data_IF_906275938871
#
_entry.id   IF_906275938871
#
_cell.length_a   1.000
_cell.length_b   1.000
_cell.length_c   1.000
_cell.angle_alpha   90.00
_cell.angle_beta   90.00
_cell.angle_gamma   90.00
#
_symmetry.space_group_name_H-M   'P 1'
#
loop_
_entity.id
_entity.type
_entity.pdbx_description
1 polymer ?
#
# COMPACT_ATOMS: atom_id res chain seq x y z
N UNK A 1 59.56 -16.05 -11.37
CA UNK A 1 58.02 -16.03 -11.24
C UNK A 1 57.79 -16.83 -9.48
N UNK A 2 57.25 -15.39 -8.55
CA UNK A 2 57.14 -16.17 -7.46
C UNK A 2 55.99 -16.69 -7.51
N UNK A 3 55.50 -17.83 -6.79
CA UNK A 3 54.37 -18.45 -6.13
C UNK A 3 53.32 -17.61 -6.49
N UNK A 4 53.17 -16.16 -5.61
CA UNK A 4 52.77 -15.37 -5.37
C UNK A 4 51.91 -14.57 -6.84
N UNK A 5 52.75 -14.10 -7.48
CA UNK A 5 52.91 -13.82 -8.78
C UNK A 5 51.70 -14.11 -9.89
N UNK A 6 51.49 -15.44 -9.42
CA UNK A 6 51.14 -16.21 -10.25
C UNK A 6 49.59 -16.46 -9.84
N UNK A 7 49.52 -16.28 -8.48
CA UNK A 7 47.97 -16.26 -7.92
C UNK A 7 47.03 -14.71 -7.81
N UNK A 8 47.89 -13.52 -8.03
CA UNK A 8 46.88 -12.41 -7.87
C UNK A 8 46.28 -12.41 -9.09
N UNK A 9 46.43 -12.63 -10.18
CA UNK A 9 45.58 -12.34 -11.31
C UNK A 9 44.21 -12.82 -11.32
N UNK A 10 44.38 -14.00 -10.62
CA UNK A 10 42.64 -14.83 -9.94
C UNK A 10 42.37 -14.62 -8.65
N UNK A 11 42.98 -13.88 -7.83
CA UNK A 11 42.75 -13.27 -6.40
C UNK A 11 41.78 -12.00 -6.65
N UNK A 12 42.33 -11.16 -7.12
CA UNK A 12 42.23 -9.81 -7.49
C UNK A 12 40.24 -9.81 -8.12
N UNK A 13 40.20 -10.41 -9.29
CA UNK A 13 39.11 -10.58 -10.10
C UNK A 13 37.87 -11.35 -9.15
N UNK A 14 38.50 -12.44 -8.79
CA UNK A 14 37.63 -13.69 -7.39
C UNK A 14 36.88 -12.21 -6.52
N UNK A 15 38.09 -11.45 -5.67
CA UNK A 15 37.78 -11.02 -4.12
C UNK A 15 37.08 -9.66 -5.14
N UNK A 16 37.15 -9.07 -6.24
CA UNK A 16 36.23 -8.00 -6.54
C UNK A 16 34.42 -8.82 -6.88
N UNK A 17 34.51 -9.78 -7.48
CA UNK A 17 33.07 -10.28 -7.89
C UNK A 17 32.49 -11.08 -6.62
N UNK A 18 33.52 -11.66 -5.40
CA UNK A 18 32.97 -11.88 -4.37
C UNK A 18 31.97 -10.44 -3.04
N UNK A 19 33.13 -9.33 -3.73
CA UNK A 19 32.63 -8.19 -2.95
C UNK A 19 31.03 -7.64 -3.65
N UNK A 20 31.03 -7.84 -5.07
CA UNK A 20 29.67 -7.29 -5.88
C UNK A 20 28.79 -8.01 -5.10
N UNK A 21 28.84 -9.32 -5.18
CA UNK A 21 28.05 -10.43 -4.39
C UNK A 21 27.45 -10.20 -3.01
N UNK A 22 28.20 -9.61 -2.92
CA UNK A 22 28.44 -8.74 -1.00
C UNK A 22 27.43 -7.70 -1.02
N UNK A 23 27.77 -6.75 -1.98
CA UNK A 23 27.50 -5.42 -2.04
C UNK A 23 25.71 -5.80 -2.24
N UNK A 24 25.78 -6.61 -3.69
CA UNK A 24 24.25 -6.63 -4.17
C UNK A 24 23.30 -7.36 -3.09
N UNK A 25 24.09 -8.46 -1.99
CA UNK A 25 22.74 -8.97 -0.91
C UNK A 25 22.66 -8.10 0.13
N UNK A 26 23.52 -6.74 0.30
CA UNK A 26 23.22 -6.09 1.41
C UNK A 26 22.50 -4.81 0.82
N UNK A 27 22.53 -4.62 -0.32
CA UNK A 27 21.48 -3.99 -0.99
C UNK A 27 20.37 -4.10 -1.38
N UNK A 28 19.78 -5.84 -1.58
CA UNK A 28 18.87 -6.01 -1.33
C UNK A 28 18.66 -6.27 0.15
N UNK A 29 19.05 -6.21 1.13
CA UNK A 29 18.73 -5.88 2.67
C UNK A 29 18.67 -4.52 3.15
N UNK A 30 18.61 -3.50 2.46
CA UNK A 30 18.21 -2.16 3.08
C UNK A 30 16.73 -2.24 3.28
N UNK A 31 16.43 -2.21 4.74
CA UNK A 31 15.58 -2.79 5.19
C UNK A 31 14.48 -1.80 4.68
N UNK A 32 13.47 -2.97 3.77
CA UNK A 32 12.24 -2.12 3.21
C UNK A 32 11.12 -1.90 4.39
N UNK A 33 10.90 -0.60 4.61
CA UNK A 33 10.23 0.50 5.64
C UNK A 33 8.61 -0.95 5.60
N UNK A 34 8.93 -1.14 7.37
CA UNK A 34 7.95 -2.44 7.46
C UNK A 34 6.20 -1.79 6.96
N UNK A 35 5.75 -1.98 6.13
CA UNK A 35 4.04 -1.46 5.94
C UNK A 35 3.27 -2.45 6.64
N UNK A 36 3.12 -2.93 7.73
CA UNK A 36 2.49 -3.55 8.60
C UNK A 36 1.74 -2.62 9.71
N UNK A 37 0.40 -2.83 9.71
CA UNK A 37 0.03 -2.52 10.44
C UNK A 37 -1.54 -1.98 10.08
N UNK A 38 -2.08 -0.86 11.06
CA UNK A 38 -3.71 -0.51 10.77
C UNK A 38 -2.93 1.11 10.69
N UNK A 39 -3.93 1.39 9.27
CA UNK A 39 -4.25 2.86 8.62
C UNK A 39 -5.04 3.07 8.57
N UNK A 40 -5.71 4.45 9.17
CA UNK A 40 -6.84 5.53 8.83
C UNK A 40 -6.68 7.08 8.47
N UNK A 41 -7.81 7.39 7.36
CA UNK A 41 -7.79 8.41 7.21
C UNK A 41 -9.52 8.87 7.50
N UNK A 42 -10.11 10.16 8.27
CA UNK A 42 -11.29 10.62 7.98
C UNK A 42 -11.28 11.94 7.26
N UNK A 43 -12.15 11.64 6.59
CA UNK A 43 -12.66 13.36 5.73
C UNK A 43 -14.07 13.78 6.34
N UNK A 44 -14.39 14.58 6.17
CA UNK A 44 -15.66 15.40 5.98
C UNK A 44 -15.93 16.15 4.96
N UNK A 45 -17.06 15.33 4.28
CA UNK A 45 -17.29 15.33 2.68
C UNK A 45 -18.99 16.06 2.67
N UNK A 46 -19.11 17.18 2.04
CA UNK A 46 -20.78 17.58 1.31
C UNK A 46 -21.09 16.28 1.12
N UNK A 47 -22.27 15.78 1.50
CA UNK A 47 -22.88 14.56 0.44
C UNK A 47 -23.69 15.72 -0.56
N UNK A 48 -24.69 14.68 -1.09
CA UNK A 48 -25.34 15.16 -2.49
C UNK A 48 -26.80 16.25 -1.79
N UNK A 49 -26.98 15.61 -0.75
CA UNK A 49 -27.82 16.49 -0.09
C UNK A 49 -27.41 17.91 1.26
N UNK A 50 -26.54 18.68 0.70
CA UNK A 50 -25.46 19.56 1.32
C UNK A 50 -25.53 18.79 2.86
N UNK A 51 -25.52 17.57 3.51
CA UNK A 51 -25.37 17.49 4.63
C UNK A 51 -23.84 17.41 4.45
N UNK A 52 -23.19 17.92 5.85
CA UNK A 52 -21.71 17.08 5.65
C UNK A 52 -22.00 15.70 6.81
N UNK A 53 -21.07 15.17 5.71
CA UNK A 53 -21.00 13.41 6.15
C UNK A 53 -19.51 13.29 6.14
N UNK A 54 -19.64 12.22 7.49
CA UNK A 54 -17.81 11.59 7.67
C UNK A 54 -17.39 10.24 6.56
N UNK A 55 -16.39 10.52 6.18
CA UNK A 55 -15.93 9.23 5.93
C UNK A 55 -14.71 9.05 6.50
N UNK A 56 -14.73 7.52 7.53
CA UNK A 56 -13.62 6.51 7.83
C UNK A 56 -13.39 5.78 7.21
N UNK A 57 -11.79 5.84 6.38
CA UNK A 57 -11.22 4.74 5.80
C UNK A 57 -10.16 4.58 6.45
N UNK A 58 -10.32 2.70 6.72
CA UNK A 58 -9.32 2.07 7.49
C UNK A 58 -8.94 0.98 6.17
N UNK A 59 -7.41 0.65 6.62
CA UNK A 59 -6.76 -0.18 5.71
C UNK A 59 -5.54 -0.85 6.72
N UNK A 60 -5.62 -2.21 7.26
CA UNK A 60 -4.57 -2.69 8.00
C UNK A 60 -3.83 -3.49 6.63
N UNK A 61 -2.31 -3.94 6.87
CA UNK A 61 -1.60 -3.96 5.84
C UNK A 61 -0.69 -5.50 7.01
N UNK A 62 -0.83 -6.30 6.46
CA UNK A 62 0.61 -7.76 6.94
C UNK A 62 0.77 -8.09 5.84
N UNK A 63 2.22 -7.77 5.63
CA UNK A 63 2.64 -8.80 4.74
C UNK A 63 3.53 -9.74 4.83
N UNK A 64 3.45 -10.12 6.26
CA UNK A 64 4.02 -12.09 7.05
C UNK A 64 2.68 -12.27 6.38
N UNK A 65 1.49 -12.27 6.18
CA UNK A 65 0.57 -13.23 5.68
C UNK A 65 -0.05 -12.55 4.18
N UNK A 66 0.56 -12.12 3.64
CA UNK A 66 0.31 -11.41 2.18
C UNK A 66 -0.50 -10.99 1.88
N UNK A 67 -1.39 -9.99 2.79
CA UNK A 67 -2.76 -9.74 3.29
C UNK A 67 -3.35 -8.41 3.47
N UNK A 68 -3.89 -8.07 2.62
CA UNK A 68 -4.59 -6.65 3.56
C UNK A 68 -6.12 -7.23 3.80
N UNK A 69 -7.07 -6.36 5.03
CA UNK A 69 -8.43 -5.79 5.01
C UNK A 69 -8.40 -4.55 5.63
N UNK A 70 -9.45 -4.28 5.58
CA UNK A 70 -9.98 -2.50 5.81
C UNK A 70 -11.39 -2.41 5.21
N UNK A 71 -11.69 -1.69 5.87
CA UNK A 71 -13.38 -0.91 5.99
C UNK A 71 -13.43 0.63 5.25
N UNK A 72 -14.34 0.96 4.46
CA UNK A 72 -14.79 2.22 4.47
C UNK A 72 -16.40 2.67 5.16
N UNK A 73 -16.27 3.80 5.93
CA UNK A 73 -17.63 3.50 6.76
C UNK A 73 -18.28 5.05 6.24
N UNK A 74 -19.27 5.26 6.26
CA UNK A 74 -19.84 6.59 6.17
C UNK A 74 -20.79 6.90 7.05
N UNK A 75 -20.82 8.19 8.13
CA UNK A 75 -21.30 8.51 9.12
C UNK A 75 -22.22 9.70 8.68
N UNK A 76 -23.00 10.12 9.45
CA UNK A 76 -23.48 11.42 9.48
C UNK A 76 -23.01 12.64 9.81
N UNK A 77 -23.29 13.38 10.36
CA UNK A 77 -22.83 14.39 11.29
C UNK A 77 -23.11 14.61 12.72
N UNK A 78 -24.33 13.34 12.85
CA UNK A 78 -24.43 13.10 14.23
C UNK A 78 -23.70 12.08 14.45
N UNK A 79 -23.06 11.50 14.00
CA UNK A 79 -22.19 10.13 13.87
C UNK A 79 -23.36 9.00 13.88
N UNK A 80 -24.01 9.06 13.32
CA UNK A 80 -25.40 7.96 13.01
C UNK A 80 -24.62 7.43 11.60
N UNK A 81 -24.61 5.70 12.15
CA UNK A 81 -24.10 4.98 11.03
C UNK A 81 -24.93 5.16 9.41
N UNK A 82 -24.81 5.39 8.06
CA UNK A 82 -25.06 5.66 6.95
C UNK A 82 -24.77 4.62 6.01
N UNK A 83 -23.57 3.73 6.68
CA UNK A 83 -23.41 2.92 5.40
C UNK A 83 -21.62 1.93 5.96
N UNK A 84 -21.29 0.94 5.00
CA UNK A 84 -20.01 0.31 5.34
C UNK A 84 -19.53 -0.47 4.41
N UNK A 85 -18.52 -0.48 4.00
CA UNK A 85 -17.94 -1.96 3.22
C UNK A 85 -17.01 -2.21 3.51
N UNK A 86 -17.20 -3.72 3.49
CA UNK A 86 -15.57 -4.38 4.26
C UNK A 86 -14.78 -4.67 2.78
N UNK A 87 -13.26 -4.63 2.72
CA UNK A 87 -12.62 -5.07 1.23
C UNK A 87 -11.69 -5.74 2.02
N UNK A 88 -10.70 -6.83 1.29
CA UNK A 88 -9.90 -7.33 1.73
C UNK A 88 -9.25 -8.03 -0.03
N UNK A 89 -8.17 -8.06 0.04
CA UNK A 89 -7.30 -8.80 -0.86
C UNK A 89 -5.70 -9.37 -0.59
N UNK A 90 -4.96 -9.57 -1.26
CA UNK A 90 -3.99 -9.94 -1.30
C UNK A 90 -2.59 -9.02 -1.84
N UNK A 91 -1.41 -9.20 -0.81
CA UNK A 91 -0.07 -8.03 -1.28
C UNK A 91 0.96 -8.38 -1.54
N UNK A 92 1.89 -8.19 -2.34
CA UNK A 92 2.77 -8.89 -2.15
C UNK A 92 4.03 -7.91 -2.46
N UNK A 93 5.56 -8.25 -1.92
CA UNK A 93 6.68 -7.32 -1.80
C UNK A 93 6.98 -7.50 -3.55
N UNK A 94 7.81 -6.25 -4.19
CA UNK A 94 7.69 -6.40 -5.47
C UNK A 94 9.34 -5.81 -5.22
N UNK A 95 10.05 -7.39 -5.42
CA UNK A 95 12.09 -7.20 -5.41
C UNK A 95 12.68 -5.94 -6.38
N UNK A 96 12.08 -5.56 -7.10
CA UNK A 96 13.16 -4.82 -7.76
C UNK A 96 12.41 -3.44 -7.55
N UNK A 97 11.77 -3.11 -6.95
CA UNK A 97 11.46 -1.21 -6.58
C UNK A 97 10.77 -1.43 -4.98
N UNK A 98 11.91 -0.57 -4.63
CA UNK A 98 12.14 0.01 -3.38
C UNK A 98 10.65 0.68 -3.23
N UNK A 99 10.02 0.73 -2.31
CA UNK A 99 8.25 0.44 -1.69
C UNK A 99 7.40 0.69 -2.54
N UNK A 100 7.78 -0.82 -2.81
CA UNK A 100 6.51 -1.26 -4.17
C UNK A 100 5.76 -2.23 -3.78
N UNK A 101 4.23 -2.34 -3.50
CA UNK A 101 3.98 -3.95 -3.29
C UNK A 101 2.79 -4.15 -4.46
N UNK A 102 2.47 -5.31 -4.63
CA UNK A 102 1.78 -5.41 -6.16
C UNK A 102 0.57 -6.04 -5.05
N UNK A 103 -0.49 -5.38 -5.47
CA UNK A 103 -2.31 -5.72 -4.90
C UNK A 103 -2.65 -6.69 -5.75
N UNK A 104 -3.62 -7.65 -5.17
CA UNK A 104 -4.22 -8.48 -5.84
C UNK A 104 -5.61 -8.91 -5.52
N UNK A 105 -6.35 -9.75 -6.29
CA UNK A 105 -7.40 -10.51 -5.92
C UNK A 105 -8.64 -9.08 -4.61
N UNK A 106 -8.64 -8.35 -5.39
CA UNK A 106 -9.22 -7.26 -3.87
C UNK A 106 -10.95 -8.10 -3.97
N UNK A 107 -11.27 -8.26 -3.22
CA UNK A 107 -12.89 -8.84 -2.53
C UNK A 107 -13.26 -7.86 -2.00
N UNK A 108 -14.73 -7.19 -2.15
CA UNK A 108 -15.77 -6.12 -1.71
C UNK A 108 -17.04 -7.31 -1.09
N UNK A 109 -17.04 -6.60 0.08
CA UNK A 109 -18.16 -7.45 0.73
C UNK A 109 -18.93 -5.66 1.00
N UNK A 110 -19.64 -5.57 0.28
CA UNK A 110 -20.96 -4.31 0.58
C UNK A 110 -21.56 -4.43 2.07
N UNK A 111 -21.70 -4.02 3.51
CA UNK A 111 -22.94 -4.19 4.27
C UNK A 111 -23.98 -3.49 4.55
N UNK A 112 -24.43 -2.44 3.69
CA UNK A 112 -25.59 -1.74 3.14
C UNK A 112 -25.79 -1.06 1.98
N UNK A 113 -26.22 -2.12 0.80
CA UNK A 113 -26.93 -1.69 -0.45
C UNK A 113 -26.58 -0.34 -0.96
N UNK A 114 -27.58 0.04 -0.07
CA UNK A 114 -28.82 1.15 -0.68
C UNK A 114 -28.23 2.53 -1.11
N UNK A 115 -27.32 3.19 -0.22
CA UNK A 115 -26.45 3.88 0.43
C UNK A 115 -25.28 3.83 -0.51
N UNK A 116 -24.69 3.06 -0.99
CA UNK A 116 -23.22 2.55 -1.73
C UNK A 116 -23.16 3.20 -3.05
N UNK A 117 -24.29 3.09 -3.90
CA UNK A 117 -24.37 3.44 -5.43
C UNK A 117 -23.82 5.18 -5.61
N UNK A 118 -24.63 5.58 -4.68
CA UNK A 118 -24.69 7.41 -4.34
C UNK A 118 -23.44 7.84 -3.97
N UNK A 119 -22.46 6.68 -3.00
CA UNK A 119 -20.99 6.75 -2.94
C UNK A 119 -20.01 6.66 -3.46
N UNK A 120 -20.14 5.56 -4.95
CA UNK A 120 -19.32 5.59 -5.80
C UNK A 120 -19.34 6.53 -6.14
N UNK A 121 -20.12 7.47 -6.59
CA UNK A 121 -20.37 8.30 -7.58
C UNK A 121 -19.19 9.47 -7.13
N UNK A 122 -19.26 10.01 -5.64
CA UNK A 122 -18.72 10.49 -4.84
C UNK A 122 -16.78 10.28 -4.74
N UNK A 123 -16.26 12.04 -5.69
CA UNK A 123 -14.68 11.95 -5.77
C UNK A 123 -13.48 11.83 -4.78
N UNK A 124 -14.55 11.71 -3.44
CA UNK A 124 -13.50 11.61 -1.87
C UNK A 124 -13.91 10.06 -1.67
N UNK A 125 -14.28 9.32 -2.77
CA UNK A 125 -14.07 8.01 -3.01
C UNK A 125 -13.36 7.69 -3.70
N UNK A 126 -12.53 7.98 -4.38
CA UNK A 126 -11.52 7.85 -4.91
C UNK A 126 -10.34 6.93 -4.86
N UNK A 127 -10.07 6.97 -3.69
CA UNK A 127 -9.48 5.67 -2.98
C UNK A 127 -9.94 4.56 -2.68
N UNK A 128 -10.87 4.47 -2.73
CA UNK A 128 -12.17 3.21 -2.88
C UNK A 128 -11.87 2.56 -4.03
N UNK A 129 -12.27 3.38 -5.22
CA UNK A 129 -12.29 3.44 -7.06
C UNK A 129 -10.40 2.78 -7.15
N UNK A 130 -9.64 3.40 -6.82
CA UNK A 130 -8.22 3.20 -6.54
C UNK A 130 -7.78 1.62 -6.30
N UNK A 131 -8.61 0.85 -5.58
CA UNK A 131 -8.23 0.00 -4.76
C UNK A 131 -9.51 -1.07 -5.29
N UNK A 132 -10.56 -1.15 -5.62
CA UNK A 132 -11.61 -1.42 -6.83
C UNK A 132 -11.02 -1.75 -8.25
N UNK A 133 -10.00 -1.45 -8.73
CA UNK A 133 -9.32 -1.60 -10.18
C UNK A 133 -9.48 -3.13 -9.95
N UNK A 134 -10.50 -4.20 -10.36
CA UNK A 134 -10.37 -5.53 -9.94
C UNK A 134 -10.27 -6.46 -10.76
N UNK A 135 -9.81 -5.51 -11.96
CA UNK A 135 -9.01 -6.73 -12.92
C UNK A 135 -7.85 -6.53 -13.46
N UNK A 136 -7.02 -6.21 -12.43
CA UNK A 136 -5.48 -5.84 -12.53
C UNK A 136 -4.98 -5.67 -11.79
N UNK A 137 -3.57 -6.26 -11.49
CA UNK A 137 -3.01 -6.26 -10.75
C UNK A 137 -2.01 -5.06 -10.38
N UNK A 138 -2.63 -4.04 -9.75
CA UNK A 138 -2.11 -3.16 -9.49
C UNK A 138 -1.04 -2.85 -8.53
N UNK A 139 -0.20 -1.61 -9.10
CA UNK A 139 1.44 -1.76 -7.98
C UNK A 139 1.08 -0.47 -7.61
N UNK A 140 1.08 -0.75 -6.13
CA UNK A 140 0.98 0.45 -5.20
C UNK A 140 2.55 0.70 -4.85
N UNK A 141 2.92 2.44 -5.49
CA UNK A 141 3.96 2.74 -5.14
C UNK A 141 3.86 3.52 -4.07
N UNK A 142 4.51 3.21 -2.29
CA UNK A 142 4.52 3.87 -0.95
C UNK A 142 5.35 4.59 -0.40
N UNK A 143 4.90 5.55 0.58
CA UNK A 143 6.38 6.22 1.30
C UNK A 143 5.92 6.14 2.62
N UNK A 144 6.32 5.41 3.84
CA UNK A 144 6.51 5.71 4.98
C UNK A 144 7.05 6.52 5.86
N UNK A 145 6.06 7.75 6.18
CA UNK A 145 7.40 9.11 7.23
C UNK A 145 6.48 9.73 8.38
N UNK A 146 7.32 9.60 9.21
CA UNK A 146 6.52 9.67 10.55
C UNK A 146 5.03 9.03 10.84
N UNK A 147 5.05 8.20 10.77
CA UNK A 147 4.15 7.08 10.67
C UNK A 147 2.76 7.46 9.71
N UNK A 148 3.21 8.06 8.97
CA UNK A 148 2.50 8.13 7.67
C UNK A 148 2.58 7.54 6.30
N UNK A 149 1.08 6.97 6.22
CA UNK A 149 1.88 5.48 5.03
C UNK A 149 0.87 6.85 3.33
N UNK A 150 2.35 6.81 3.01
CA UNK A 150 1.49 7.80 1.42
C UNK A 150 1.98 6.49 0.28
N UNK A 151 1.00 6.39 -0.31
CA UNK A 151 0.60 5.35 -1.68
C UNK A 151 -0.20 6.28 -2.64
N UNK A 152 0.03 5.74 -4.01
CA UNK A 152 -0.35 6.13 -5.56
C UNK A 152 -0.35 4.92 -6.28
N UNK A 153 -0.99 5.18 -7.42
CA UNK A 153 -0.97 3.99 -8.31
C UNK A 153 -0.48 4.33 -9.91
N UNK A 154 -0.20 3.18 -10.78
CA UNK A 154 0.53 3.89 -12.14
C UNK A 154 -0.72 4.34 -12.91
N UNK A 155 -1.99 4.28 -12.16
CA UNK A 155 -2.83 4.91 -13.32
C UNK A 155 -3.79 6.24 -12.62
N UNK A 156 -3.43 6.65 -11.45
CA UNK A 156 -3.79 7.44 -10.91
C UNK A 156 -2.48 8.27 -10.00
N UNK A 157 -1.73 8.98 -9.88
CA UNK A 157 -0.61 9.58 -9.98
C UNK A 157 -1.05 10.17 -8.49
N UNK A 158 -2.39 10.55 -8.47
CA UNK A 158 -2.87 11.10 -6.83
C UNK A 158 -2.50 10.79 -5.67
N UNK A 159 -1.89 11.50 -5.11
CA UNK A 159 -1.11 10.73 -3.62
C UNK A 159 -2.30 10.74 -2.61
N UNK A 160 -2.30 9.95 -1.89
CA UNK A 160 -3.21 9.50 -0.87
C UNK A 160 -2.12 8.96 0.75
N UNK A 161 -2.31 9.93 1.37
CA UNK A 161 -2.09 9.60 2.71
C UNK A 161 -2.78 9.37 4.01
N UNK A 162 -2.66 8.48 4.46
CA UNK A 162 -3.40 7.92 5.96
C UNK A 162 -2.49 7.67 7.04
N UNK A 163 -2.69 7.65 8.07
CA UNK A 163 -1.91 8.18 9.54
C UNK A 163 -2.37 6.87 10.15
N UNK A 164 -0.81 6.05 10.24
CA UNK A 164 -0.54 4.60 11.56
C UNK A 164 -1.25 4.87 12.51
N UNK A 165 -2.38 3.82 13.22
CA UNK A 165 -3.09 3.95 14.31
C UNK A 165 -2.06 2.83 15.21
N UNK A 166 -1.50 1.73 14.83
CA UNK A 166 -1.00 0.48 15.50
C UNK A 166 0.10 0.04 14.61
#
# INVERSE_FOLDING_TARGET
MSKLERIVPFIIPLAFLLASIIVNLIYDYHDVQDIDGLYRVIKNVEGPDNQIKRISFSLYIDMESESFWGWLQLDDNKDKFEGKILFSGKISRLALHDNSVQVEQVKVYPVSTDSLEALFDNPALSLLKLLLATNYKVVWHYTLVDSVFCFSNEADDSLRCMQKVI
#
